data_IF_283762690188
#
_entry.id   IF_283762690188
#
_cell.length_a   1.000
_cell.length_b   1.000
_cell.length_c   1.000
_cell.angle_alpha   90.00
_cell.angle_beta   90.00
_cell.angle_gamma   90.00
#
_symmetry.space_group_name_H-M   'P 1'
#
loop_
_entity.id
_entity.type
_entity.pdbx_description
1 polymer ?
#
# COMPACT_ATOMS: atom_id res chain seq x y z
N UNK A 1 8.19 11.30 -1.42
CA UNK A 1 7.22 11.71 -1.16
C UNK A 1 7.11 13.12 -0.18
N UNK A 2 6.47 14.42 -0.33
CA UNK A 2 6.21 15.56 0.71
C UNK A 2 5.13 15.32 1.14
N UNK A 3 5.37 15.94 2.50
CA UNK A 3 4.37 15.23 3.42
C UNK A 3 2.82 16.04 3.11
N UNK A 4 2.39 16.84 2.94
CA UNK A 4 1.14 17.17 2.32
C UNK A 4 0.50 16.36 1.41
N UNK A 5 1.53 15.55 0.84
CA UNK A 5 0.97 14.28 -0.31
C UNK A 5 0.54 13.23 0.57
N UNK A 6 1.42 12.95 1.71
CA UNK A 6 0.53 11.75 2.52
C UNK A 6 -0.35 12.13 3.48
N UNK A 7 -0.68 13.16 3.67
CA UNK A 7 -2.09 13.61 4.49
C UNK A 7 -3.21 13.53 3.61
N UNK A 8 -3.42 14.32 2.07
CA UNK A 8 -4.16 14.41 1.23
C UNK A 8 -4.31 12.60 1.22
N UNK A 9 -3.63 11.41 0.74
CA UNK A 9 -3.54 10.21 0.64
C UNK A 9 -4.36 9.26 1.85
N UNK A 10 -3.97 9.77 2.86
CA UNK A 10 -4.48 9.44 4.41
C UNK A 10 -6.19 9.88 4.67
N UNK A 11 -6.56 11.31 4.26
CA UNK A 11 -7.61 11.56 4.39
C UNK A 11 -8.58 11.07 3.42
N UNK A 12 -7.82 10.42 2.03
CA UNK A 12 -8.83 9.90 1.20
C UNK A 12 -8.86 8.64 1.60
N UNK A 13 -8.36 7.92 2.28
CA UNK A 13 -8.35 5.99 2.60
C UNK A 13 -9.08 6.39 3.64
N UNK A 14 -9.29 7.79 4.97
CA UNK A 14 -10.06 7.43 6.02
C UNK A 14 -12.03 7.68 5.05
N UNK A 15 -11.74 8.29 4.45
CA UNK A 15 -13.01 8.91 3.42
C UNK A 15 -13.74 7.30 2.84
N UNK A 16 -12.96 6.32 2.46
CA UNK A 16 -13.31 5.10 2.07
C UNK A 16 -13.40 4.41 3.11
N UNK A 17 -12.27 3.86 3.86
CA UNK A 17 -12.36 3.53 4.83
C UNK A 17 -12.69 3.77 6.48
N UNK A 18 -13.74 4.35 6.86
CA UNK A 18 -13.13 5.42 7.81
C UNK A 18 -13.73 4.40 9.27
N UNK A 19 -13.36 3.05 9.44
CA UNK A 19 -12.85 2.35 10.87
C UNK A 19 -11.76 1.93 10.68
N UNK A 20 -10.77 2.59 9.93
CA UNK A 20 -9.11 2.35 9.59
C UNK A 20 -8.78 3.47 10.83
N UNK A 21 -7.61 2.69 11.74
CA UNK A 21 -6.90 3.68 12.25
C UNK A 21 -5.98 5.05 11.44
N UNK A 22 -5.96 5.90 11.77
CA UNK A 22 -5.18 7.13 10.88
C UNK A 22 -3.42 6.25 11.23
N UNK A 23 -3.14 6.28 12.49
CA UNK A 23 -1.65 5.58 12.42
C UNK A 23 -1.33 4.89 11.51
N UNK A 24 -2.59 3.16 11.49
CA UNK A 24 -2.31 2.05 10.59
C UNK A 24 -2.31 2.51 9.02
N UNK A 25 -3.03 3.22 8.76
CA UNK A 25 -3.13 4.26 7.57
C UNK A 25 -1.70 4.58 7.17
N UNK A 26 -1.31 5.77 7.84
CA UNK A 26 0.01 5.91 7.89
C UNK A 26 1.30 4.91 7.84
N UNK A 27 1.30 4.18 8.72
CA UNK A 27 2.29 2.89 8.98
C UNK A 27 1.76 2.16 7.52
N UNK A 28 0.95 2.16 6.73
CA UNK A 28 1.01 1.29 5.46
C UNK A 28 1.12 2.04 4.38
N UNK A 29 1.10 3.18 4.37
CA UNK A 29 1.31 4.28 3.38
C UNK A 29 2.93 3.89 2.93
N UNK A 30 3.77 4.49 4.33
CA UNK A 30 5.01 4.22 4.52
C UNK A 30 5.76 3.11 3.81
N UNK A 31 5.24 2.01 4.39
CA UNK A 31 5.69 0.22 3.18
C UNK A 31 5.66 0.31 2.44
N UNK A 32 4.01 0.96 1.44
CA UNK A 32 4.29 1.31 0.06
C UNK A 32 5.25 2.58 -0.47
N UNK A 33 5.67 3.09 -0.13
CA UNK A 33 6.76 3.92 -0.15
C UNK A 33 7.67 3.23 -0.50
N UNK A 34 7.64 2.70 0.49
CA UNK A 34 9.48 2.28 0.99
C UNK A 34 9.57 1.16 -0.38
N UNK A 35 8.57 0.04 -0.75
CA UNK A 35 8.33 -1.07 -1.39
C UNK A 35 8.94 0.03 -3.23
N UNK A 36 7.62 0.93 -3.37
CA UNK A 36 8.08 1.37 -4.88
C UNK A 36 9.21 2.23 -4.82
N UNK A 37 10.23 2.15 -3.36
CA UNK A 37 11.30 3.24 -3.77
C UNK A 37 12.25 1.46 -4.07
N UNK A 38 12.39 0.31 -3.46
CA UNK A 38 12.98 -0.59 -3.51
C UNK A 38 12.85 -0.71 -5.15
N UNK A 39 11.58 -0.86 -6.13
CA UNK A 39 11.73 -1.10 -7.39
C UNK A 39 12.52 0.28 -8.02
N UNK A 40 12.65 1.07 -7.34
CA UNK A 40 13.37 2.29 -8.28
C UNK A 40 15.06 2.12 -8.28
N UNK A 41 15.30 0.89 -9.47
CA UNK A 41 16.77 0.54 -9.27
C UNK A 41 17.70 1.85 -10.12
N UNK A 42 17.39 2.10 -10.95
CA UNK A 42 17.84 3.08 -11.45
C UNK A 42 18.04 4.30 -10.82
N UNK A 43 17.31 4.97 -9.86
CA UNK A 43 17.72 6.09 -9.05
C UNK A 43 16.83 6.95 -8.91
N UNK A 44 15.72 7.53 -10.02
CA UNK A 44 15.42 8.56 -10.62
C UNK A 44 14.09 8.93 -9.47
N UNK A 45 13.87 10.02 -9.98
CA UNK A 45 13.20 11.37 -9.23
C UNK A 45 11.65 10.14 -9.56
N UNK A 46 11.07 9.97 -8.32
CA UNK A 46 9.82 9.60 -7.90
C UNK A 46 8.44 10.28 -8.75
N UNK A 47 7.97 10.43 -9.66
CA UNK A 47 6.89 11.14 -9.94
C UNK A 47 5.32 10.47 -9.22
N UNK A 48 5.35 10.94 -8.15
CA UNK A 48 4.23 10.23 -6.69
C UNK A 48 2.58 10.97 -7.37
N UNK A 49 2.69 11.70 -8.30
CA UNK A 49 1.26 12.02 -8.85
C UNK A 49 1.01 10.40 -9.68
N UNK A 50 1.73 10.46 -9.92
CA UNK A 50 1.20 8.80 -11.56
C UNK A 50 1.15 7.32 -10.23
N UNK A 51 2.38 7.51 -9.17
CA UNK A 51 1.58 6.52 -8.05
C UNK A 51 0.36 6.52 -7.27
N UNK A 52 -0.26 7.63 -7.15
CA UNK A 52 -1.51 8.15 -6.15
C UNK A 52 -2.51 6.95 -6.42
N UNK A 53 -2.74 6.85 -7.62
CA UNK A 53 -4.20 5.73 -7.73
C UNK A 53 -3.75 4.23 -7.54
N UNK A 54 -2.92 3.72 -7.47
CA UNK A 54 -2.06 2.87 -7.41
C UNK A 54 -1.33 2.71 -5.95
N UNK A 55 -1.24 3.72 -5.17
CA UNK A 55 -1.15 3.85 -3.55
C UNK A 55 -2.56 3.32 -3.10
N UNK A 56 -3.28 4.58 -3.44
CA UNK A 56 -4.80 4.68 -2.59
C UNK A 56 -4.92 2.67 -2.83
N UNK A 57 -5.02 2.17 -3.75
CA UNK A 57 -5.90 1.02 -4.28
C UNK A 57 -5.21 0.06 -3.49
N UNK A 58 -3.86 -0.10 -3.38
CA UNK A 58 -3.00 -0.76 -2.36
C UNK A 58 -3.34 -0.74 -0.99
N UNK A 59 -3.66 -0.01 -0.63
CA UNK A 59 -3.57 0.67 0.51
C UNK A 59 -4.89 0.10 1.16
N UNK A 60 -6.57 0.72 0.39
CA UNK A 60 -7.05 0.39 0.71
C UNK A 60 -7.61 -1.92 0.58
N UNK A 61 -6.92 -1.93 -0.37
CA UNK A 61 -7.35 -3.42 -0.32
C UNK A 61 -6.48 -3.83 0.85
N UNK A 62 -5.29 -3.52 1.63
CA UNK A 62 -4.86 -4.04 2.90
C UNK A 62 -5.59 -4.04 3.92
N UNK A 63 -5.85 -2.82 4.03
CA UNK A 63 -6.80 -1.97 4.61
C UNK A 63 -8.10 -3.11 5.32
N UNK A 64 -8.85 -3.20 3.94
CA UNK A 64 -10.22 -4.01 3.76
C UNK A 64 -9.71 -5.38 4.14
N UNK A 65 -8.75 -6.02 3.96
CA UNK A 65 -8.52 -7.17 4.13
C UNK A 65 -7.80 -7.60 5.41
N UNK A 66 -7.47 -6.97 6.34
CA UNK A 66 -7.29 -6.68 7.89
C UNK A 66 -8.95 -6.91 8.16
N UNK A 67 -9.35 -5.55 8.04
CA UNK A 67 -10.59 -5.48 8.70
C UNK A 67 -11.46 -6.51 8.58
N UNK A 68 -11.95 -7.00 7.21
CA UNK A 68 -12.28 -8.39 7.12
C UNK A 68 -12.17 -9.99 7.73
N UNK A 69 -10.80 -9.59 7.95
CA UNK A 69 -10.05 -10.91 8.48
C UNK A 69 -10.00 -10.71 9.98
N UNK A 70 -10.91 -9.59 10.54
CA UNK A 70 -10.57 -8.71 11.87
C UNK A 70 -12.01 -9.36 12.57
N UNK A 71 -12.89 -9.28 11.51
CA UNK A 71 -14.70 -9.34 11.66
C UNK A 71 -14.87 -11.02 11.40
N UNK A 72 -14.12 -11.54 10.83
CA UNK A 72 -13.78 -13.35 10.98
C UNK A 72 -13.89 -13.99 12.18
N UNK A 73 -12.49 -13.04 12.97
CA UNK A 73 -12.36 -13.97 14.25
C UNK A 73 -13.12 -13.35 15.34
N UNK A 74 -13.37 -12.40 15.09
CA UNK A 74 -14.83 -11.77 16.29
C UNK A 74 -15.91 -12.94 16.62
N UNK A 75 -16.28 -13.91 15.50
CA UNK A 75 -17.13 -14.57 15.07
C UNK A 75 -16.79 -15.75 15.95
N UNK A 76 -16.31 -16.25 16.29
CA UNK A 76 -15.71 -17.64 17.06
C UNK A 76 -15.08 -17.59 18.66
N UNK A 77 -16.12 -17.94 19.60
CA UNK A 77 -15.27 -17.73 21.31
C UNK A 77 -13.95 -18.75 20.96
N UNK A 78 -12.92 -18.11 21.63
CA UNK A 78 -11.78 -18.49 21.82
C UNK A 78 -10.71 -17.76 21.27
N UNK A 79 -9.67 -17.08 22.44
CA UNK A 79 -8.23 -17.03 22.11
C UNK A 79 -7.42 -16.17 21.50
N UNK A 80 -6.73 -15.62 22.37
CA UNK A 80 -5.16 -14.47 22.32
C UNK A 80 -5.02 -13.75 20.72
N UNK A 81 -5.70 -12.47 20.29
CA UNK A 81 -5.40 -12.12 19.11
C UNK A 81 -3.73 -11.35 19.13
N UNK A 82 -3.02 -12.24 18.56
CA UNK A 82 -1.71 -11.52 18.16
C UNK A 82 -1.77 -10.77 16.94
N UNK A 83 -1.69 -9.92 17.30
CA UNK A 83 -1.45 -8.41 16.07
C UNK A 83 -0.64 -8.66 15.23
N UNK A 84 0.26 -9.95 14.65
CA UNK A 84 1.21 -10.23 13.58
C UNK A 84 0.47 -9.68 12.28
N UNK A 85 0.40 -8.26 12.13
CA UNK A 85 0.16 -7.81 10.29
C UNK A 85 1.58 -8.39 10.11
N UNK A 86 1.21 -9.50 8.79
CA UNK A 86 1.70 -10.29 8.27
C UNK A 86 2.42 -9.53 6.88
N UNK A 87 3.55 -8.41 7.30
CA UNK A 87 4.06 -7.52 6.31
C UNK A 87 4.02 -8.23 4.87
N UNK A 88 4.14 -10.23 4.98
CA UNK A 88 4.14 -11.47 3.52
C UNK A 88 2.84 -10.52 2.61
N UNK A 89 1.83 -10.08 3.29
CA UNK A 89 0.35 -9.88 2.68
C UNK A 89 0.81 -8.46 1.55
N UNK A 90 1.30 -7.72 2.35
CA UNK A 90 1.41 -6.34 2.03
C UNK A 90 2.74 -6.73 0.87
N UNK A 91 3.86 -7.47 1.13
CA UNK A 91 4.68 -7.72 -0.11
C UNK A 91 4.15 -8.60 -1.01
N UNK A 92 3.20 -9.35 -1.23
CA UNK A 92 2.92 -10.39 -2.03
C UNK A 92 1.75 -9.54 -2.88
N UNK A 93 0.51 -8.26 -2.16
CA UNK A 93 0.13 -7.62 -2.43
C UNK A 93 0.93 -6.64 -3.72
N UNK A 94 2.16 -5.78 -3.31
CA UNK A 94 2.93 -5.15 -4.10
C UNK A 94 3.69 -6.39 -5.20
N UNK A 95 4.28 -7.17 -4.90
CA UNK A 95 4.41 -8.49 -5.97
C UNK A 95 3.56 -8.31 -6.90
N UNK A 96 2.29 -8.43 -6.70
CA UNK A 96 1.01 -8.20 -7.89
C UNK A 96 1.03 -7.12 -8.89
N UNK A 97 1.50 -5.78 -7.97
CA UNK A 97 1.55 -5.02 -8.98
C UNK A 97 2.85 -4.59 -9.73
N UNK A 98 4.38 -5.17 -8.94
CA UNK A 98 5.60 -5.30 -9.54
C UNK A 98 5.83 -4.61 -10.93
N UNK A 99 5.35 -5.26 -11.52
CA UNK A 99 4.90 -5.10 -13.36
C UNK A 99 4.33 -3.69 -13.68
N UNK A 100 3.38 -3.52 -12.69
CA UNK A 100 2.67 -1.82 -13.10
C UNK A 100 3.67 -1.25 -12.16
N UNK A 101 4.59 -1.33 -11.33
CA UNK A 101 5.47 -0.29 -10.73
C UNK A 101 6.86 0.07 -11.82
N UNK A 102 7.24 -0.91 -11.71
CA UNK A 102 8.13 -1.15 -12.89
C UNK A 102 8.09 0.02 -14.14
N UNK A 103 6.72 -0.11 -14.80
CA UNK A 103 6.41 0.42 -16.23
C UNK A 103 6.10 1.68 -15.64
N UNK A 104 5.63 1.88 -14.25
CA UNK A 104 5.81 3.62 -14.16
C UNK A 104 7.23 4.17 -13.81
N UNK A 105 7.53 3.40 -13.27
CA UNK A 105 9.41 3.69 -13.45
C UNK A 105 9.86 3.73 -14.35
N UNK A 106 9.59 3.08 -15.77
CA UNK A 106 10.75 3.16 -16.84
C UNK A 106 11.83 2.29 -16.38
N UNK A 107 11.79 1.36 -14.88
CA UNK A 107 13.48 1.24 -15.15
C UNK A 107 13.58 0.02 -15.14
N UNK A 108 12.78 -0.79 -15.80
CA UNK A 108 13.07 -2.19 -16.95
C UNK A 108 13.37 -1.94 -18.04
N UNK A 109 15.09 -2.79 -18.15
CA UNK A 109 15.17 -2.44 -19.78
C UNK A 109 14.31 -3.33 -20.62
N UNK A 110 13.30 -3.17 -20.86
CA UNK A 110 12.03 -3.96 -21.93
C UNK A 110 10.54 -3.37 -21.87
N UNK A 111 10.54 -2.53 -23.30
CA UNK A 111 9.46 -1.82 -22.96
C UNK A 111 8.39 -0.91 -23.40
N UNK A 112 9.54 0.14 -23.84
CA UNK A 112 8.56 1.22 -24.31
C UNK A 112 7.49 0.88 -25.18
N UNK A 113 6.43 1.64 -24.95
CA UNK A 113 5.35 1.80 -25.82
C UNK A 113 5.20 2.97 -26.41
N UNK A 114 5.74 3.24 -27.76
CA UNK A 114 5.97 4.73 -28.11
C UNK A 114 4.58 4.62 -28.98
#
# INVERSE_FOLDING_TARGET
MVDEKKEEIVEKIQLMLPNASEDRVLSVLNLVIFEINSYNTCKIDIAWDEFEPLIIEVIYKALKNEIDKSVASVKRGDTSISYVVESKDIQSLMESYSSAIKRILGCDSGVFFY
#
